data_IF_983487647126
#
_entry.id   IF_983487647126
#
_cell.length_a   1.000
_cell.length_b   1.000
_cell.length_c   1.000
_cell.angle_alpha   90.00
_cell.angle_beta   90.00
_cell.angle_gamma   90.00
#
_symmetry.space_group_name_H-M   'P 1'
#
loop_
_entity.id
_entity.type
_entity.pdbx_description
1 polymer ?
2 non-polymer ?
3 non-polymer ?
4 non-polymer ?
5 non-polymer ?
6 non-polymer ?
7 water ?
#
# COMPACT_ATOMS: atom_id res chain seq x y z
N UNK A 2 -3.32 5.52 -21.10
CA UNK A 2 -2.88 6.10 -19.82
C UNK A 2 -2.66 5.04 -18.73
N UNK A 3 -2.23 5.49 -17.56
CA UNK A 3 -2.01 4.67 -16.35
C UNK A 3 -3.36 4.15 -15.89
N UNK A 4 -3.40 2.95 -15.31
CA UNK A 4 -4.62 2.40 -14.71
C UNK A 4 -4.93 3.18 -13.43
N UNK A 5 -6.16 3.03 -12.93
CA UNK A 5 -6.54 3.59 -11.63
C UNK A 5 -5.59 3.14 -10.50
N UNK A 6 -5.17 1.89 -10.51
CA UNK A 6 -4.26 1.38 -9.46
C UNK A 6 -2.90 2.04 -9.65
N UNK A 7 -2.43 2.17 -10.87
CA UNK A 7 -1.13 2.80 -11.11
C UNK A 7 -1.17 4.26 -10.64
N UNK A 8 -2.24 4.97 -10.96
CA UNK A 8 -2.47 6.35 -10.48
C UNK A 8 -2.42 6.35 -8.95
N UNK A 9 -2.99 5.34 -8.31
CA UNK A 9 -3.05 5.20 -6.84
C UNK A 9 -1.65 5.05 -6.26
N UNK A 10 -0.87 4.15 -6.83
CA UNK A 10 0.53 3.97 -6.39
C UNK A 10 1.28 5.28 -6.56
N UNK A 11 1.16 5.96 -7.70
CA UNK A 11 1.92 7.20 -7.90
C UNK A 11 1.49 8.26 -6.88
N UNK A 12 0.20 8.29 -6.53
CA UNK A 12 -0.33 9.28 -5.57
C UNK A 12 0.34 9.03 -4.21
N UNK A 13 0.41 7.77 -3.77
CA UNK A 13 1.05 7.38 -2.50
C UNK A 13 2.52 7.79 -2.50
N UNK A 14 3.24 7.46 -3.57
CA UNK A 14 4.68 7.82 -3.70
C UNK A 14 4.82 9.35 -3.67
N UNK A 15 4.07 10.08 -4.48
CA UNK A 15 4.09 11.58 -4.53
C UNK A 15 3.88 12.17 -3.15
N UNK A 16 2.89 11.69 -2.42
CA UNK A 16 2.56 12.08 -1.03
C UNK A 16 3.78 11.94 -0.12
N UNK A 17 4.38 10.75 -0.04
CA UNK A 17 5.61 10.49 0.74
C UNK A 17 6.66 11.57 0.42
N UNK A 18 6.94 11.76 -0.86
CA UNK A 18 8.02 12.66 -1.33
C UNK A 18 7.71 14.12 -0.98
N UNK A 19 6.45 14.53 -1.10
CA UNK A 19 6.04 15.91 -0.82
C UNK A 19 6.36 16.24 0.65
N UNK A 20 5.93 15.39 1.58
CA UNK A 20 6.16 15.64 3.02
C UNK A 20 7.63 15.43 3.38
N UNK A 21 8.30 14.45 2.78
CA UNK A 21 9.69 14.14 3.17
C UNK A 21 10.61 15.31 2.75
N UNK A 22 10.22 16.12 1.77
CA UNK A 22 11.07 17.18 1.19
C UNK A 22 11.12 18.43 2.10
N UNK A 23 10.39 18.46 3.20
CA UNK A 23 10.21 19.73 3.98
C UNK A 23 11.47 20.09 4.77
N UNK A 24 12.10 19.13 5.40
CA UNK A 24 13.23 19.40 6.32
C UNK A 24 14.14 18.16 6.33
N UNK A 25 15.37 18.32 6.83
CA UNK A 25 16.40 17.26 6.90
C UNK A 25 16.57 16.54 5.57
N UNK A 26 16.89 15.26 5.62
CA UNK A 26 16.93 14.39 4.42
C UNK A 26 15.59 14.54 3.68
N UNK A 27 15.67 14.89 2.39
CA UNK A 27 14.50 15.14 1.53
C UNK A 27 13.84 13.83 1.10
N UNK A 28 14.41 12.65 1.41
CA UNK A 28 13.84 11.30 1.09
C UNK A 28 13.46 10.55 2.38
N UNK A 29 13.41 11.22 3.53
CA UNK A 29 12.89 10.60 4.78
C UNK A 29 11.93 11.55 5.45
N UNK A 30 11.06 11.00 6.28
CA UNK A 30 10.09 11.76 7.10
C UNK A 30 10.63 11.91 8.53
N UNK A 31 10.70 13.14 8.98
CA UNK A 31 10.77 13.48 10.43
C UNK A 31 9.43 13.14 11.06
N UNK A 32 9.33 13.09 12.39
CA UNK A 32 8.02 12.92 13.05
C UNK A 32 7.09 14.06 12.58
N UNK A 33 7.59 15.28 12.46
CA UNK A 33 6.75 16.46 12.11
C UNK A 33 6.24 16.30 10.68
N UNK A 34 7.08 15.81 9.78
CA UNK A 34 6.66 15.49 8.39
C UNK A 34 5.62 14.36 8.37
N UNK A 35 5.83 13.26 9.12
CA UNK A 35 4.84 12.14 9.17
C UNK A 35 3.50 12.66 9.71
N UNK A 36 3.55 13.41 10.80
CA UNK A 36 2.32 13.95 11.42
C UNK A 36 1.52 14.77 10.40
N UNK A 37 2.18 15.67 9.67
CA UNK A 37 1.51 16.49 8.63
C UNK A 37 0.98 15.57 7.52
N UNK A 38 1.80 14.64 7.06
CA UNK A 38 1.39 13.66 6.02
C UNK A 38 0.07 13.00 6.44
N UNK A 39 -0.01 12.46 7.66
CA UNK A 39 -1.19 11.70 8.11
C UNK A 39 -2.39 12.64 8.27
N UNK A 40 -2.21 13.78 8.94
CA UNK A 40 -3.40 14.66 9.21
C UNK A 40 -3.94 15.20 7.91
N UNK A 41 -3.05 15.56 6.97
CA UNK A 41 -3.49 16.11 5.65
C UNK A 41 -4.08 15.00 4.75
N UNK A 42 -3.50 13.81 4.71
CA UNK A 42 -3.70 12.83 3.60
C UNK A 42 -4.75 11.80 3.97
N UNK A 43 -4.79 11.41 5.25
CA UNK A 43 -5.70 10.35 5.74
C UNK A 43 -6.51 10.85 6.94
N UNK A 44 -7.30 11.93 6.76
CA UNK A 44 -8.12 12.49 7.84
C UNK A 44 -9.11 11.46 8.43
N UNK A 45 -9.71 10.59 7.62
CA UNK A 45 -10.71 9.61 8.11
C UNK A 45 -10.05 8.65 9.11
N UNK A 46 -8.87 8.13 8.78
CA UNK A 46 -8.00 7.35 9.69
C UNK A 46 -7.72 8.15 10.97
N UNK A 47 -7.27 9.39 10.86
CA UNK A 47 -6.84 10.20 12.02
C UNK A 47 -8.06 10.63 12.89
N UNK A 48 -9.27 10.66 12.33
CA UNK A 48 -10.57 10.92 13.05
C UNK A 48 -10.86 9.81 14.07
N UNK A 49 -10.49 8.56 13.81
CA UNK A 49 -10.75 7.40 14.70
C UNK A 49 -10.22 7.68 16.11
N UNK A 50 -11.10 7.50 17.10
CA UNK A 50 -10.80 7.58 18.55
C UNK A 50 -9.64 8.56 18.78
N UNK A 51 -8.53 8.05 19.32
CA UNK A 51 -7.44 8.89 19.86
C UNK A 51 -6.27 9.06 18.90
N UNK A 52 -6.44 8.81 17.59
CA UNK A 52 -5.26 8.78 16.67
C UNK A 52 -4.71 10.19 16.43
N UNK A 53 -5.50 11.23 16.68
CA UNK A 53 -5.04 12.65 16.65
C UNK A 53 -4.18 12.96 17.89
N UNK A 54 -4.11 12.08 18.90
CA UNK A 54 -3.34 12.39 20.14
C UNK A 54 -1.87 12.06 19.91
N UNK A 55 -0.96 12.89 20.46
CA UNK A 55 0.48 12.64 20.43
C UNK A 55 0.92 11.20 20.65
N UNK A 56 0.34 10.52 21.65
CA UNK A 56 0.72 9.12 22.00
C UNK A 56 0.68 8.25 20.74
N UNK A 57 -0.44 8.30 20.01
CA UNK A 57 -0.63 7.40 18.84
C UNK A 57 0.44 7.71 17.78
N UNK A 58 0.61 8.98 17.40
CA UNK A 58 1.54 9.32 16.28
C UNK A 58 2.97 8.98 16.74
N UNK A 59 3.33 9.25 18.00
CA UNK A 59 4.69 8.96 18.50
C UNK A 59 4.94 7.44 18.48
N UNK A 60 3.99 6.61 18.87
CA UNK A 60 4.15 5.13 18.88
C UNK A 60 4.21 4.55 17.45
N UNK A 61 3.45 5.12 16.51
CA UNK A 61 3.46 4.64 15.10
C UNK A 61 4.82 4.96 14.50
N UNK A 62 5.35 6.16 14.77
CA UNK A 62 6.68 6.57 14.26
C UNK A 62 7.72 5.63 14.85
N UNK A 63 7.65 5.40 16.17
CA UNK A 63 8.64 4.51 16.84
C UNK A 63 8.58 3.12 16.20
N UNK A 64 7.38 2.55 16.01
CA UNK A 64 7.25 1.20 15.43
C UNK A 64 7.84 1.16 14.01
N UNK A 65 7.64 2.21 13.23
CA UNK A 65 8.03 2.28 11.81
C UNK A 65 9.54 2.47 11.69
N UNK A 66 10.16 3.20 12.63
CA UNK A 66 11.59 3.61 12.57
C UNK A 66 12.47 2.44 13.05
N UNK A 67 12.56 1.40 12.22
CA UNK A 67 13.21 0.11 12.58
C UNK A 67 14.70 0.33 12.88
N UNK A 68 15.40 1.26 12.21
CA UNK A 68 16.86 1.44 12.48
C UNK A 68 17.10 2.57 13.50
N UNK A 69 16.06 3.12 14.14
CA UNK A 69 16.18 4.03 15.31
C UNK A 69 17.00 5.30 14.98
N UNK A 70 16.90 5.83 13.77
CA UNK A 70 17.67 7.02 13.35
C UNK A 70 16.77 8.26 13.33
N UNK A 71 15.55 8.18 13.87
CA UNK A 71 14.64 9.35 14.04
C UNK A 71 14.22 9.92 12.69
N UNK A 72 14.12 9.06 11.67
CA UNK A 72 13.45 9.40 10.41
C UNK A 72 12.87 8.13 9.78
N UNK A 73 11.81 8.28 8.99
CA UNK A 73 11.16 7.17 8.24
C UNK A 73 11.62 7.24 6.78
N UNK A 74 12.39 6.27 6.34
CA UNK A 74 12.74 6.16 4.91
C UNK A 74 11.58 5.47 4.16
N UNK A 75 11.71 5.39 2.85
CA UNK A 75 10.62 4.87 2.00
C UNK A 75 10.29 3.42 2.37
N UNK A 76 11.29 2.54 2.56
CA UNK A 76 11.05 1.11 2.95
C UNK A 76 10.32 1.04 4.30
N UNK A 77 10.71 1.86 5.27
CA UNK A 77 10.05 1.86 6.60
C UNK A 77 8.62 2.39 6.45
N UNK A 78 8.36 3.29 5.52
CA UNK A 78 7.01 3.87 5.31
C UNK A 78 6.01 2.77 4.91
N UNK A 79 6.44 1.69 4.26
CA UNK A 79 5.54 0.56 3.88
C UNK A 79 4.83 0.01 5.11
N UNK A 80 5.48 0.04 6.26
CA UNK A 80 4.86 -0.41 7.53
C UNK A 80 3.60 0.43 7.79
N UNK A 81 3.74 1.75 7.65
CA UNK A 81 2.67 2.74 7.91
C UNK A 81 1.60 2.51 6.83
N UNK A 82 2.00 2.39 5.57
CA UNK A 82 1.04 2.21 4.46
C UNK A 82 0.19 0.96 4.72
N UNK A 83 0.79 -0.13 5.22
CA UNK A 83 0.04 -1.35 5.59
C UNK A 83 -1.02 -1.08 6.64
N UNK A 84 -0.67 -0.31 7.67
CA UNK A 84 -1.62 0.05 8.74
C UNK A 84 -2.76 0.86 8.14
N UNK A 85 -2.45 1.80 7.25
CA UNK A 85 -3.48 2.67 6.64
C UNK A 85 -4.42 1.83 5.78
N UNK A 86 -3.86 0.96 4.94
CA UNK A 86 -4.68 0.17 3.99
C UNK A 86 -5.60 -0.75 4.81
N UNK A 87 -5.12 -1.33 5.91
CA UNK A 87 -5.94 -2.23 6.77
C UNK A 87 -7.10 -1.45 7.42
N UNK A 88 -6.82 -0.25 7.92
CA UNK A 88 -7.89 0.60 8.47
C UNK A 88 -8.90 0.98 7.39
N UNK A 89 -8.47 1.38 6.18
CA UNK A 89 -9.41 1.81 5.11
C UNK A 89 -10.18 0.58 4.59
N UNK A 90 -9.62 -0.62 4.74
CA UNK A 90 -10.31 -1.88 4.39
C UNK A 90 -11.53 -2.08 5.32
N UNK A 91 -11.40 -1.88 6.62
CA UNK A 91 -12.57 -1.85 7.55
C UNK A 91 -13.57 -0.76 7.11
N UNK A 92 -13.12 0.46 6.80
CA UNK A 92 -14.04 1.57 6.39
C UNK A 92 -14.80 1.15 5.11
N UNK A 93 -14.12 0.54 4.14
CA UNK A 93 -14.72 0.03 2.86
C UNK A 93 -15.86 -0.94 3.20
N UNK A 94 -15.62 -1.88 4.11
CA UNK A 94 -16.63 -2.86 4.59
C UNK A 94 -17.79 -2.15 5.32
N UNK A 95 -17.53 -1.14 6.15
CA UNK A 95 -18.63 -0.44 6.89
C UNK A 95 -19.51 0.32 5.89
N UNK A 96 -18.93 0.82 4.79
CA UNK A 96 -19.62 1.65 3.77
C UNK A 96 -20.53 0.73 2.93
N UNK A 97 -20.02 -0.45 2.59
CA UNK A 97 -20.79 -1.51 1.86
C UNK A 97 -22.00 -1.92 2.69
N UNK A 98 -21.87 -1.94 4.03
CA UNK A 98 -22.91 -2.41 4.98
C UNK A 98 -23.96 -1.32 5.25
N UNK A 99 -23.69 -0.07 4.83
CA UNK A 99 -24.58 1.11 4.98
C UNK A 99 -25.10 1.55 3.60
C UNK B 2 -13.83 13.48 1.10
N UNK B 3 -13.27 12.71 0.18
CA UNK B 3 -12.02 11.95 0.42
C UNK B 3 -10.85 12.71 -0.21
N UNK B 4 -9.65 12.61 0.38
CA UNK B 4 -8.41 13.14 -0.24
C UNK B 4 -8.01 12.22 -1.39
N UNK B 5 -7.10 12.72 -2.26
CA UNK B 5 -6.49 11.91 -3.30
C UNK B 5 -5.82 10.64 -2.74
N UNK B 6 -5.16 10.69 -1.59
CA UNK B 6 -4.56 9.46 -1.00
C UNK B 6 -5.67 8.54 -0.53
N UNK B 7 -6.76 9.07 0.05
CA UNK B 7 -7.86 8.20 0.49
C UNK B 7 -8.48 7.49 -0.72
N UNK B 8 -8.71 8.23 -1.80
CA UNK B 8 -9.23 7.71 -3.10
C UNK B 8 -8.30 6.58 -3.58
N UNK B 9 -6.99 6.78 -3.50
CA UNK B 9 -5.92 5.80 -3.82
C UNK B 9 -6.03 4.53 -2.97
N UNK B 10 -6.16 4.66 -1.65
CA UNK B 10 -6.30 3.47 -0.77
C UNK B 10 -7.57 2.71 -1.10
N UNK B 11 -8.68 3.41 -1.32
CA UNK B 11 -9.94 2.71 -1.62
C UNK B 11 -9.82 2.00 -2.98
N UNK B 12 -9.13 2.59 -3.95
CA UNK B 12 -8.97 2.03 -5.31
C UNK B 12 -8.24 0.71 -5.17
N UNK B 13 -7.15 0.66 -4.41
CA UNK B 13 -6.38 -0.58 -4.11
C UNK B 13 -7.27 -1.64 -3.43
N UNK B 14 -8.05 -1.25 -2.43
CA UNK B 14 -8.95 -2.19 -1.72
C UNK B 14 -9.99 -2.71 -2.70
N UNK B 15 -10.59 -1.82 -3.52
CA UNK B 15 -11.64 -2.17 -4.54
C UNK B 15 -11.05 -3.24 -5.50
N UNK B 16 -9.82 -2.96 -5.93
CA UNK B 16 -9.05 -3.82 -6.85
C UNK B 16 -8.93 -5.22 -6.28
N UNK B 17 -8.44 -5.35 -5.06
CA UNK B 17 -8.29 -6.65 -4.40
C UNK B 17 -9.62 -7.40 -4.42
N UNK B 18 -10.70 -6.75 -3.99
CA UNK B 18 -12.01 -7.44 -3.88
C UNK B 18 -12.53 -7.82 -5.26
N UNK B 19 -12.33 -6.98 -6.27
CA UNK B 19 -12.82 -7.18 -7.66
C UNK B 19 -12.27 -8.52 -8.18
N UNK B 20 -10.98 -8.83 -7.94
CA UNK B 20 -10.33 -10.08 -8.41
C UNK B 20 -10.56 -11.26 -7.45
N UNK B 21 -10.55 -11.03 -6.13
CA UNK B 21 -10.68 -12.09 -5.11
C UNK B 21 -12.03 -12.80 -5.19
N UNK B 22 -13.05 -12.06 -5.65
CA UNK B 22 -14.46 -12.51 -5.64
C UNK B 22 -14.73 -13.49 -6.79
N UNK B 23 -13.79 -13.70 -7.73
CA UNK B 23 -14.09 -14.46 -8.99
C UNK B 23 -14.27 -15.94 -8.68
N UNK B 24 -13.35 -16.56 -7.94
CA UNK B 24 -13.33 -18.02 -7.73
C UNK B 24 -13.02 -18.34 -6.27
N UNK B 25 -13.34 -19.58 -5.87
CA UNK B 25 -13.03 -20.11 -4.53
C UNK B 25 -13.49 -19.16 -3.46
N UNK B 26 -12.73 -19.06 -2.36
CA UNK B 26 -12.98 -18.05 -1.28
C UNK B 26 -13.02 -16.65 -1.89
N UNK B 27 -14.06 -15.88 -1.60
CA UNK B 27 -14.34 -14.54 -2.20
C UNK B 27 -13.46 -13.46 -1.56
N UNK B 28 -12.73 -13.79 -0.49
CA UNK B 28 -11.94 -12.83 0.31
C UNK B 28 -10.46 -13.09 0.07
N UNK B 29 -10.13 -14.09 -0.73
CA UNK B 29 -8.72 -14.46 -0.98
C UNK B 29 -8.48 -14.48 -2.48
N UNK B 30 -7.23 -14.27 -2.89
CA UNK B 30 -6.78 -14.45 -4.27
C UNK B 30 -6.16 -15.83 -4.46
N UNK B 31 -6.60 -16.56 -5.47
CA UNK B 31 -5.84 -17.70 -6.05
C UNK B 31 -4.70 -17.12 -6.88
N UNK B 32 -3.81 -18.00 -7.34
CA UNK B 32 -2.71 -17.60 -8.26
C UNK B 32 -3.30 -16.99 -9.54
N UNK B 33 -4.33 -17.61 -10.10
CA UNK B 33 -5.00 -17.10 -11.34
C UNK B 33 -5.69 -15.76 -11.10
N UNK B 34 -6.30 -15.55 -9.94
CA UNK B 34 -6.94 -14.26 -9.60
C UNK B 34 -5.84 -13.22 -9.46
N UNK B 35 -4.72 -13.58 -8.82
CA UNK B 35 -3.58 -12.63 -8.66
C UNK B 35 -3.03 -12.32 -10.06
N UNK B 36 -2.91 -13.31 -10.93
CA UNK B 36 -2.38 -13.07 -12.29
C UNK B 36 -3.27 -12.06 -13.03
N UNK B 37 -4.58 -12.24 -13.01
CA UNK B 37 -5.55 -11.31 -13.64
C UNK B 37 -5.40 -9.91 -13.01
N UNK B 38 -5.34 -9.83 -11.67
CA UNK B 38 -5.23 -8.52 -10.96
C UNK B 38 -4.00 -7.78 -11.46
N UNK B 39 -2.85 -8.45 -11.52
CA UNK B 39 -1.59 -7.80 -11.93
C UNK B 39 -1.62 -7.36 -13.38
N UNK B 40 -1.98 -8.26 -14.28
CA UNK B 40 -1.97 -7.97 -15.74
C UNK B 40 -2.89 -6.79 -16.03
N UNK B 41 -4.04 -6.70 -15.37
CA UNK B 41 -5.01 -5.60 -15.63
C UNK B 41 -4.62 -4.32 -14.88
N UNK B 42 -4.06 -4.42 -13.68
CA UNK B 42 -3.90 -3.29 -12.74
C UNK B 42 -2.53 -2.65 -12.81
N UNK B 43 -1.47 -3.43 -13.04
CA UNK B 43 -0.11 -2.84 -13.03
C UNK B 43 0.60 -3.23 -14.34
N UNK B 44 0.01 -2.91 -15.51
CA UNK B 44 0.59 -3.31 -16.79
C UNK B 44 1.99 -2.74 -17.06
N UNK B 45 2.26 -1.50 -16.64
CA UNK B 45 3.60 -0.88 -16.88
C UNK B 45 4.65 -1.78 -16.28
N UNK B 46 4.46 -2.19 -15.03
CA UNK B 46 5.39 -3.09 -14.33
C UNK B 46 5.44 -4.42 -15.07
N UNK B 47 4.27 -5.04 -15.30
CA UNK B 47 4.19 -6.44 -15.80
C UNK B 47 4.83 -6.50 -17.20
N UNK B 48 4.67 -5.46 -18.01
CA UNK B 48 5.20 -5.39 -19.40
C UNK B 48 6.73 -5.54 -19.40
N UNK B 49 7.40 -5.18 -18.30
CA UNK B 49 8.89 -5.10 -18.22
C UNK B 49 9.50 -6.50 -18.02
N UNK B 50 8.71 -7.48 -17.58
CA UNK B 50 9.21 -8.81 -17.11
C UNK B 50 9.48 -9.80 -18.25
N UNK B 51 8.89 -9.65 -19.45
CA UNK B 51 9.14 -10.52 -20.62
C UNK B 51 8.89 -12.00 -20.37
N UNK B 52 9.86 -12.85 -20.73
CA UNK B 52 9.68 -14.32 -20.89
C UNK B 52 9.39 -14.97 -19.53
N UNK B 53 9.98 -14.43 -18.46
CA UNK B 53 9.95 -15.01 -17.09
C UNK B 53 8.78 -14.41 -16.28
N UNK B 54 7.88 -13.65 -16.91
CA UNK B 54 6.64 -13.13 -16.27
C UNK B 54 5.96 -14.22 -15.43
N UNK B 55 5.62 -15.42 -15.98
CA UNK B 55 4.92 -16.44 -15.20
C UNK B 55 5.72 -16.94 -13.99
N UNK B 56 7.04 -17.05 -14.13
CA UNK B 56 7.96 -17.47 -13.03
C UNK B 56 7.92 -16.38 -11.95
N UNK B 57 7.97 -15.11 -12.36
CA UNK B 57 7.91 -13.98 -11.40
C UNK B 57 6.58 -14.01 -10.61
N UNK B 58 5.44 -14.24 -11.27
CA UNK B 58 4.10 -14.18 -10.61
C UNK B 58 4.03 -15.31 -9.55
N UNK B 59 4.52 -16.52 -9.88
CA UNK B 59 4.53 -17.68 -8.95
C UNK B 59 5.48 -17.42 -7.78
N UNK B 60 6.66 -16.86 -8.04
CA UNK B 60 7.59 -16.48 -6.94
C UNK B 60 6.92 -15.43 -6.03
N UNK B 61 6.27 -14.41 -6.59
CA UNK B 61 5.63 -13.33 -5.79
C UNK B 61 4.53 -13.95 -4.92
N UNK B 62 3.70 -14.79 -5.53
CA UNK B 62 2.56 -15.47 -4.86
C UNK B 62 3.06 -16.31 -3.68
N UNK B 63 4.06 -17.17 -3.91
CA UNK B 63 4.61 -18.05 -2.83
C UNK B 63 5.25 -17.17 -1.73
N UNK B 64 5.95 -16.10 -2.07
CA UNK B 64 6.52 -15.18 -1.06
C UNK B 64 5.40 -14.53 -0.22
N UNK B 65 4.25 -14.20 -0.81
CA UNK B 65 3.15 -13.51 -0.12
C UNK B 65 2.35 -14.49 0.74
N UNK B 66 2.28 -15.74 0.30
CA UNK B 66 1.44 -16.79 0.94
C UNK B 66 2.18 -17.34 2.17
N UNK B 67 2.32 -16.50 3.20
CA UNK B 67 3.14 -16.81 4.41
C UNK B 67 2.62 -18.08 5.10
N UNK B 68 1.32 -18.33 5.15
CA UNK B 68 0.73 -19.51 5.85
C UNK B 68 0.58 -20.71 4.90
N UNK B 69 1.11 -20.65 3.67
CA UNK B 69 1.20 -21.79 2.72
C UNK B 69 -0.14 -22.49 2.46
N UNK B 70 -1.28 -21.77 2.48
CA UNK B 70 -2.60 -22.38 2.20
C UNK B 70 -2.97 -22.19 0.72
N UNK B 71 -2.02 -21.67 -0.10
CA UNK B 71 -2.18 -21.52 -1.57
C UNK B 71 -3.30 -20.50 -1.91
N UNK B 72 -3.53 -19.49 -1.07
CA UNK B 72 -4.40 -18.34 -1.41
C UNK B 72 -3.88 -17.13 -0.65
N UNK B 73 -4.09 -15.95 -1.21
CA UNK B 73 -3.60 -14.67 -0.60
C UNK B 73 -4.80 -14.03 0.08
N UNK B 74 -4.79 -13.91 1.41
CA UNK B 74 -5.77 -13.10 2.16
C UNK B 74 -5.39 -11.62 2.09
N UNK B 75 -6.27 -10.73 2.57
CA UNK B 75 -6.01 -9.28 2.49
C UNK B 75 -4.68 -8.92 3.18
N UNK B 76 -4.43 -9.46 4.38
CA UNK B 76 -3.18 -9.16 5.14
C UNK B 76 -1.96 -9.58 4.31
N UNK B 77 -2.00 -10.74 3.65
CA UNK B 77 -0.86 -11.24 2.83
C UNK B 77 -0.72 -10.38 1.57
N UNK B 78 -1.80 -9.78 1.09
CA UNK B 78 -1.78 -8.93 -0.10
C UNK B 78 -0.90 -7.71 0.17
N UNK B 79 -0.80 -7.25 1.42
CA UNK B 79 0.09 -6.11 1.80
C UNK B 79 1.51 -6.35 1.33
N UNK B 80 1.97 -7.60 1.37
CA UNK B 80 3.32 -7.97 0.87
C UNK B 80 3.43 -7.58 -0.59
N UNK B 81 2.41 -7.92 -1.38
CA UNK B 81 2.40 -7.69 -2.85
C UNK B 81 2.32 -6.19 -3.10
N UNK B 82 1.44 -5.49 -2.38
CA UNK B 82 1.34 -4.01 -2.48
C UNK B 82 2.70 -3.39 -2.18
N UNK B 83 3.41 -3.89 -1.17
CA UNK B 83 4.72 -3.32 -0.86
C UNK B 83 5.68 -3.44 -2.03
N UNK B 84 5.70 -4.62 -2.66
CA UNK B 84 6.60 -4.89 -3.82
C UNK B 84 6.21 -4.01 -4.98
N UNK B 85 4.91 -3.84 -5.22
CA UNK B 85 4.41 -2.99 -6.35
C UNK B 85 4.81 -1.53 -6.11
N UNK B 86 4.60 -1.02 -4.90
CA UNK B 86 4.89 0.38 -4.51
C UNK B 86 6.37 0.64 -4.74
N UNK B 87 7.21 -0.29 -4.31
CA UNK B 87 8.68 -0.16 -4.46
C UNK B 87 9.06 -0.17 -5.94
N UNK B 88 8.44 -1.02 -6.75
CA UNK B 88 8.75 -1.08 -8.20
C UNK B 88 8.36 0.25 -8.85
N UNK B 89 7.14 0.74 -8.62
CA UNK B 89 6.70 2.03 -9.17
C UNK B 89 7.56 3.17 -8.61
N UNK B 90 8.03 3.06 -7.39
CA UNK B 90 8.96 4.07 -6.81
C UNK B 90 10.24 4.15 -7.66
N UNK B 91 10.85 3.01 -7.98
CA UNK B 91 12.04 2.97 -8.88
C UNK B 91 11.71 3.61 -10.23
N UNK B 92 10.45 3.53 -10.70
CA UNK B 92 9.99 4.18 -11.97
C UNK B 92 9.81 5.68 -11.76
N UNK B 93 9.19 6.09 -10.65
CA UNK B 93 8.96 7.52 -10.28
C UNK B 93 10.27 8.30 -10.40
N UNK B 94 11.40 7.70 -10.00
CA UNK B 94 12.77 8.28 -10.10
C UNK B 94 13.28 8.20 -11.54
N UNK B 95 13.48 6.98 -12.07
CA UNK B 95 14.09 6.68 -13.40
C UNK B 95 13.07 6.92 -14.51
#
# INVERSE_FOLDING_TARGET
>A
MPDTPVEDSLFQIIHCFHHYAAREGDKETLSLEELKALLLDSVPRFMDTLGRRQPYYITELFRAADKNKDNQICFDEFLYILGKLVKDYHLQFHRQLCAH
>B
MPDTPVEDSLFQIIHCFHHYAAREGDKETLSLEELKALLLDSVPRFMDTLGRRQPYYITELFRAADKNKDNQICFDEFLYILGKLVKDYHLQFHRQLCAH
#
